data_IF_644576392650
#
_entry.id   IF_644576392650
#
_cell.length_a   1.000
_cell.length_b   1.000
_cell.length_c   1.000
_cell.angle_alpha   90.00
_cell.angle_beta   90.00
_cell.angle_gamma   90.00
#
_symmetry.space_group_name_H-M   'P 1'
#
loop_
_entity.id
_entity.type
_entity.pdbx_description
1 polymer ?
#
# COMPACT_ATOMS: atom_id res chain seq x y z
N UNK A 1 -23.68 1.90 21.91
CA UNK A 1 -23.62 2.56 20.88
C UNK A 1 -24.41 1.67 19.53
N UNK A 2 -24.99 1.81 19.16
CA UNK A 2 -26.82 1.60 18.40
C UNK A 2 -25.72 1.15 17.07
N UNK A 3 -26.66 -0.03 15.99
CA UNK A 3 -26.48 -0.28 14.93
C UNK A 3 -26.59 0.94 14.11
N UNK A 4 -27.35 2.13 14.41
CA UNK A 4 -27.12 3.38 13.15
C UNK A 4 -25.71 4.07 13.19
N UNK A 5 -25.09 4.46 14.43
CA UNK A 5 -23.31 4.62 14.29
C UNK A 5 -22.99 4.28 12.98
N UNK A 6 -22.84 3.04 13.42
CA UNK A 6 -21.94 1.91 12.10
C UNK A 6 -22.41 2.43 10.65
N UNK A 7 -23.85 3.09 10.30
CA UNK A 7 -24.36 3.38 9.25
C UNK A 7 -23.99 4.44 8.68
N UNK A 8 -23.61 5.55 9.58
CA UNK A 8 -22.83 7.13 9.04
C UNK A 8 -21.70 7.17 9.58
N UNK A 9 -20.59 5.76 9.04
CA UNK A 9 -19.25 5.54 8.55
C UNK A 9 -19.30 5.74 7.65
N UNK A 10 -18.79 7.24 6.62
CA UNK A 10 -18.04 6.55 5.29
C UNK A 10 -17.01 6.41 5.19
N UNK A 11 -15.84 6.07 4.22
CA UNK A 11 -15.43 5.00 3.91
C UNK A 11 -14.37 5.06 5.71
N UNK A 12 -14.15 3.52 6.39
CA UNK A 12 -13.81 3.34 7.19
C UNK A 12 -12.27 3.52 7.57
N UNK A 13 -12.11 5.31 8.16
CA UNK A 13 -11.09 5.57 7.73
C UNK A 13 -10.02 5.38 9.01
N UNK A 14 -9.13 4.12 9.26
CA UNK A 14 -8.29 4.01 9.96
C UNK A 14 -6.66 3.86 9.56
N UNK A 15 -7.05 4.36 8.40
CA UNK A 15 -5.73 4.16 7.60
C UNK A 15 -5.86 4.70 6.18
N UNK A 16 -6.28 5.95 5.83
CA UNK A 16 -6.36 6.57 4.40
C UNK A 16 -5.47 6.89 3.64
N UNK A 17 -5.03 5.94 2.41
CA UNK A 17 -3.96 6.17 1.56
C UNK A 17 -4.06 7.90 1.15
N UNK A 18 -3.81 8.85 2.02
CA UNK A 18 -3.64 10.67 2.06
C UNK A 18 -2.90 11.03 0.65
N UNK A 19 -1.95 10.71 0.78
CA UNK A 19 -0.71 11.24 0.02
C UNK A 19 -0.49 10.12 -1.25
N UNK A 20 -0.56 10.89 -2.35
CA UNK A 20 -0.25 10.27 -3.83
C UNK A 20 1.27 10.32 -4.24
N UNK A 21 1.99 9.46 -4.40
CA UNK A 21 3.42 10.04 -5.09
C UNK A 21 3.41 9.29 -6.51
N UNK A 22 4.10 9.80 -7.40
CA UNK A 22 4.61 9.23 -8.83
C UNK A 22 6.00 9.24 -8.40
N UNK A 23 6.31 7.97 -8.63
CA UNK A 23 8.31 7.56 -9.07
C UNK A 23 8.35 6.95 -10.18
N UNK A 24 9.58 7.88 -11.13
CA UNK A 24 10.29 6.25 -11.99
C UNK A 24 10.81 5.38 -11.57
N UNK A 25 11.11 4.32 -12.49
CA UNK A 25 11.49 3.33 -12.00
C UNK A 25 12.80 2.90 -13.02
N UNK A 26 13.88 2.40 -12.90
CA UNK A 26 14.57 1.63 -14.16
C UNK A 26 14.34 0.00 -14.51
N UNK A 27 14.51 -0.22 -15.70
CA UNK A 27 13.89 -1.38 -15.63
C UNK A 27 14.37 -2.67 -14.74
N UNK A 28 15.41 -2.51 -14.22
CA UNK A 28 15.59 -3.92 -13.07
C UNK A 28 15.00 -3.24 -11.87
N UNK A 29 15.02 -2.37 -11.49
CA UNK A 29 13.98 -2.11 -10.55
C UNK A 29 12.42 -2.37 -10.01
N UNK A 30 11.95 -2.38 -12.11
CA UNK A 30 10.57 -2.44 -12.25
C UNK A 30 10.33 -3.83 -11.91
N UNK A 31 11.47 -4.76 -12.41
CA UNK A 31 11.40 -6.38 -12.25
C UNK A 31 11.51 -6.78 -11.24
N UNK A 32 11.87 -6.00 -9.94
CA UNK A 32 12.02 -6.63 -8.76
C UNK A 32 11.15 -6.36 -8.32
N UNK A 33 10.47 -5.48 -8.63
CA UNK A 33 8.89 -4.87 -7.95
C UNK A 33 8.19 -5.98 -8.48
N UNK A 34 8.18 -6.47 -9.89
CA UNK A 34 7.17 -7.35 -10.68
C UNK A 34 7.18 -8.67 -10.11
N UNK A 35 8.83 -9.70 -9.60
CA UNK A 35 8.87 -10.83 -9.35
C UNK A 35 8.30 -10.96 -7.51
N UNK A 36 8.78 -9.78 -6.96
CA UNK A 36 8.55 -9.85 -5.46
C UNK A 36 6.60 -9.85 -5.15
N UNK A 37 5.90 -9.03 -6.34
CA UNK A 37 4.77 -9.04 -6.64
C UNK A 37 3.93 -10.42 -6.73
N UNK A 38 4.78 -11.18 -8.13
CA UNK A 38 4.25 -12.40 -7.93
C UNK A 38 4.44 -13.17 -6.79
N UNK A 39 5.36 -13.43 -6.63
CA UNK A 39 5.94 -14.09 -5.62
C UNK A 39 5.28 -14.08 -4.07
N UNK A 40 4.63 -12.58 -4.02
CA UNK A 40 3.64 -12.54 -2.60
C UNK A 40 2.60 -12.99 -3.02
N UNK A 41 1.94 -12.85 -4.42
CA UNK A 41 0.61 -12.68 -4.84
C UNK A 41 0.07 -11.11 -4.47
N UNK A 42 0.65 -10.43 -4.20
CA UNK A 42 0.24 -9.07 -4.27
C UNK A 42 0.27 -7.82 -5.11
N UNK A 43 -0.26 -7.21 -5.02
CA UNK A 43 -0.36 -5.77 -6.19
C UNK A 43 1.37 -5.16 -6.23
N UNK A 44 1.80 -4.64 -7.16
CA UNK A 44 2.94 -3.66 -7.57
C UNK A 44 3.10 -2.40 -6.72
N UNK A 45 1.81 -2.04 -5.96
CA UNK A 45 1.49 -1.13 -5.25
C UNK A 45 1.38 -1.26 -3.87
N UNK A 46 1.03 -2.70 -3.61
CA UNK A 46 1.90 -2.80 -2.12
C UNK A 46 3.23 -3.68 -2.06
N UNK A 47 3.84 -4.29 -2.55
CA UNK A 47 5.37 -4.44 -2.85
C UNK A 47 5.95 -3.29 -2.65
N UNK A 48 5.68 -2.19 -3.58
CA UNK A 48 6.34 -0.76 -2.67
C UNK A 48 6.06 -0.41 -1.30
N UNK A 49 4.85 -0.10 -1.10
CA UNK A 49 4.65 -0.13 0.15
C UNK A 49 5.18 -1.00 1.01
N UNK A 50 5.16 -1.73 0.91
CA UNK A 50 6.52 -3.29 1.95
C UNK A 50 7.54 -3.09 1.87
N UNK A 51 8.12 -2.19 0.45
CA UNK A 51 10.13 -1.99 0.67
C UNK A 51 9.39 -0.72 1.64
N UNK A 52 8.37 0.06 1.78
CA UNK A 52 9.04 1.70 2.37
C UNK A 52 8.69 1.41 3.92
N UNK A 53 8.00 0.04 3.94
CA UNK A 53 7.98 -0.41 5.60
C UNK A 53 8.99 -0.91 6.37
N UNK A 54 10.23 -0.89 5.22
CA UNK A 54 11.49 -1.38 5.84
C UNK A 54 12.33 -0.28 6.01
N UNK A 55 11.90 0.89 5.49
CA UNK A 55 12.53 2.05 5.96
C UNK A 55 12.44 2.65 7.19
N UNK A 56 11.60 1.60 7.92
CA UNK A 56 10.99 2.32 9.53
C UNK A 56 12.52 2.32 10.64
N UNK A 57 13.36 3.03 10.39
CA UNK A 57 14.35 2.80 11.43
C UNK A 57 14.22 2.72 12.27
N UNK A 58 14.52 1.36 13.51
CA UNK A 58 14.87 0.69 14.44
C UNK A 58 15.00 1.93 15.46
#
# INVERSE_FOLDING_TARGET
MTEEEKRRVGRPTNDPKETRMSVSFNAEQAKLISDYSREKGITKAEAVRHGVNKLKVK
#
